data_IF_621115278403
#
_entry.id   IF_621115278403
#
_cell.length_a   1.000
_cell.length_b   1.000
_cell.length_c   1.000
_cell.angle_alpha   90.00
_cell.angle_beta   90.00
_cell.angle_gamma   90.00
#
_symmetry.space_group_name_H-M   'P 1'
#
loop_
_entity.id
_entity.type
_entity.pdbx_description
1 polymer ?
#
# COMPACT_ATOMS: atom_id res chain seq x y z
N UNK A 1 -17.34 12.72 -13.14
CA UNK A 1 -16.84 11.73 -12.61
C UNK A 1 -17.81 10.12 -12.72
N UNK A 2 -17.60 9.00 -13.16
CA UNK A 2 -18.20 7.86 -12.90
C UNK A 2 -18.74 7.69 -11.46
N UNK A 3 -19.93 6.97 -10.98
CA UNK A 3 -20.87 6.79 -9.70
C UNK A 3 -19.66 5.75 -8.78
N UNK A 4 -19.30 5.45 -7.90
CA UNK A 4 -18.81 4.62 -6.91
C UNK A 4 -19.44 3.18 -6.95
N UNK A 5 -18.98 2.31 -7.24
CA UNK A 5 -19.33 1.53 -7.16
C UNK A 5 -19.59 0.79 -5.78
N UNK A 6 -19.04 1.46 -4.46
CA UNK A 6 -19.39 1.33 -3.50
C UNK A 6 -20.87 1.74 -3.03
N UNK A 7 -21.41 2.80 -3.95
CA UNK A 7 -22.81 2.82 -3.51
C UNK A 7 -23.55 1.33 -3.64
N UNK A 8 -23.72 0.88 -4.33
CA UNK A 8 -23.97 -0.72 -4.38
C UNK A 8 -23.42 -1.68 -4.00
N UNK A 9 -21.71 -2.16 -3.98
CA UNK A 9 -21.56 -2.96 -3.24
C UNK A 9 -20.35 -2.51 -2.09
N UNK A 10 -20.62 -2.14 -0.96
CA UNK A 10 -20.19 -1.71 0.20
C UNK A 10 -18.60 -2.91 1.13
N UNK A 11 -17.69 -2.63 1.08
CA UNK A 11 -16.86 -3.86 1.67
C UNK A 11 -16.34 -2.99 2.94
N UNK A 12 -16.49 -3.57 3.82
CA UNK A 12 -15.80 -3.02 5.26
C UNK A 12 -14.87 -4.12 5.62
N UNK A 13 -13.83 -3.25 5.81
CA UNK A 13 -12.33 -4.20 6.22
C UNK A 13 -11.97 -3.64 7.44
N UNK A 14 -12.37 -4.36 8.54
CA UNK A 14 -11.25 -4.13 9.97
C UNK A 14 -9.72 -4.60 10.29
N UNK A 15 -8.88 -4.03 10.68
CA UNK A 15 -8.96 -2.45 9.88
C UNK A 15 -8.95 -1.89 8.88
N UNK A 16 -10.18 -0.73 9.07
CA UNK A 16 -10.44 -0.11 7.56
C UNK A 16 -9.46 0.04 6.72
N UNK A 17 -9.90 -0.56 5.54
CA UNK A 17 -9.28 -0.08 4.48
C UNK A 17 -10.03 0.72 3.76
N UNK A 18 -9.93 1.82 3.09
CA UNK A 18 -11.14 2.65 2.54
C UNK A 18 -10.88 2.39 1.18
N UNK A 19 -11.97 1.97 0.81
CA UNK A 19 -12.67 1.44 -0.71
C UNK A 19 -11.84 1.72 -2.04
N UNK A 20 -11.16 1.32 -2.59
CA UNK A 20 -10.21 2.42 -3.86
C UNK A 20 -11.19 1.72 -5.12
N UNK A 21 -11.77 2.63 -6.11
CA UNK A 21 -12.91 2.63 -6.68
C UNK A 21 -12.03 2.07 -8.16
N UNK A 22 -10.99 1.05 -7.87
CA UNK A 22 -10.64 1.15 -8.85
C UNK A 22 -9.11 1.38 -9.18
N UNK A 23 -8.23 0.90 -8.15
CA UNK A 23 -6.78 0.58 -8.00
C UNK A 23 -5.89 -0.21 -8.89
N UNK A 24 -5.18 0.20 -9.57
CA UNK A 24 -3.86 -0.56 -10.36
C UNK A 24 -2.96 -0.52 -9.41
N UNK A 25 -2.80 -1.78 -8.84
CA UNK A 25 -2.23 -1.83 -6.98
C UNK A 25 -0.77 -1.36 -7.78
N UNK A 26 -0.27 -1.75 -9.27
CA UNK A 26 1.05 -2.12 -9.77
C UNK A 26 1.33 -0.47 -10.14
N UNK A 27 1.09 0.43 -10.07
CA UNK A 27 1.46 1.85 -10.18
C UNK A 27 1.84 2.78 -9.14
N UNK A 28 2.83 2.87 -9.70
CA UNK A 28 4.38 4.12 -8.51
C UNK A 28 4.12 5.42 -9.49
N UNK A 29 3.89 6.71 -9.01
CA UNK A 29 4.08 7.76 -9.22
C UNK A 29 5.26 8.39 -9.01
N UNK A 30 6.27 9.22 -9.29
CA UNK A 30 6.85 10.07 -8.96
C UNK A 30 6.56 11.63 -8.80
N UNK A 31 6.61 12.45 -7.73
CA UNK A 31 5.60 13.96 -8.03
C UNK A 31 7.02 14.77 -8.15
N UNK A 32 7.34 15.42 -8.78
CA UNK A 32 8.39 16.01 -8.34
C UNK A 32 8.14 17.70 -9.43
N UNK A 33 9.02 18.87 -8.81
CA UNK A 33 8.92 20.14 -9.28
C UNK A 33 9.29 20.02 -10.87
N UNK A 34 10.67 18.55 -11.18
CA UNK A 34 11.26 18.59 -12.20
C UNK A 34 9.88 18.37 -13.76
N UNK A 35 9.23 17.59 -12.95
CA UNK A 35 8.51 17.28 -14.09
C UNK A 35 7.17 18.53 -14.33
N UNK A 36 7.17 19.72 -14.48
CA UNK A 36 6.21 20.71 -14.08
C UNK A 36 6.30 21.19 -15.74
N UNK A 37 7.86 21.70 -16.10
CA UNK A 37 8.56 21.79 -17.04
C UNK A 37 8.13 20.76 -18.73
N UNK A 38 8.41 19.52 -18.32
CA UNK A 38 7.95 18.44 -19.20
C UNK A 38 6.58 18.00 -19.37
N UNK A 39 6.03 17.69 -18.33
CA UNK A 39 4.41 17.52 -18.55
C UNK A 39 3.45 18.68 -18.24
N UNK A 40 2.70 19.13 -19.78
CA UNK A 40 2.04 20.23 -19.43
C UNK A 40 0.22 20.01 -19.85
N UNK A 41 -0.64 20.55 -19.29
CA UNK A 41 -1.69 20.19 -19.29
C UNK A 41 -1.94 20.65 -21.33
N UNK A 42 -3.10 19.44 -21.39
CA UNK A 42 -3.99 18.26 -21.07
C UNK A 42 -3.20 17.39 -20.27
N UNK A 43 -1.92 16.87 -20.34
CA UNK A 43 -1.07 15.58 -20.00
C UNK A 43 -1.29 16.05 -18.36
N UNK A 44 -1.89 15.06 -17.52
CA UNK A 44 -1.77 14.95 -16.28
C UNK A 44 -0.32 13.85 -16.05
N UNK A 45 0.12 13.27 -16.28
CA UNK A 45 1.10 12.18 -16.02
C UNK A 45 1.72 11.82 -17.49
N UNK A 46 2.83 11.47 -17.44
CA UNK A 46 3.79 10.35 -18.48
C UNK A 46 3.75 9.31 -17.99
N UNK A 47 4.22 8.33 -18.75
CA UNK A 47 4.83 6.64 -18.22
C UNK A 47 6.06 6.51 -19.00
N UNK A 48 6.88 5.78 -18.09
CA UNK A 48 8.54 5.71 -18.96
C UNK A 48 8.28 3.67 -18.34
N UNK A 49 8.35 3.07 -19.67
CA UNK A 49 8.67 1.61 -19.61
C UNK A 49 10.53 1.22 -19.33
N UNK A 50 11.26 1.78 -19.76
CA UNK A 50 12.42 2.37 -19.37
C UNK A 50 13.36 3.39 -19.00
N UNK A 51 14.87 3.26 -18.11
CA UNK A 51 15.40 3.71 -17.78
C UNK A 51 15.63 5.25 -18.92
N UNK A 52 16.28 4.65 -20.06
CA UNK A 52 16.74 5.76 -21.02
C UNK A 52 15.66 6.24 -21.67
N UNK A 53 14.09 5.92 -21.86
CA UNK A 53 13.44 6.57 -22.54
C UNK A 53 12.90 8.23 -21.10
N UNK A 54 13.38 7.85 -19.76
CA UNK A 54 12.83 8.21 -18.67
C UNK A 54 14.12 9.58 -18.83
N UNK A 55 15.44 9.14 -19.23
CA UNK A 55 16.16 9.99 -19.31
C UNK A 55 16.23 11.23 -20.43
N UNK A 56 15.55 10.24 -21.54
CA UNK A 56 15.05 11.19 -23.17
C UNK A 56 14.63 12.72 -22.76
N UNK A 57 13.45 12.66 -21.52
CA UNK A 57 12.27 13.78 -21.64
C UNK A 57 13.69 14.68 -20.16
N UNK A 58 13.97 13.78 -19.30
CA UNK A 58 14.53 14.48 -18.19
C UNK A 58 16.00 14.35 -18.07
N UNK A 59 17.10 14.49 -18.90
CA UNK A 59 18.60 14.50 -19.73
C UNK A 59 19.34 15.07 -17.94
N UNK A 60 20.32 14.79 -17.92
CA UNK A 60 21.16 14.64 -16.53
C UNK A 60 21.85 16.27 -16.54
N UNK A 61 21.88 16.62 -17.89
CA UNK A 61 22.38 18.13 -18.09
C UNK A 61 21.52 19.23 -18.00
N UNK A 62 20.32 19.38 -17.56
CA UNK A 62 18.99 20.00 -17.26
C UNK A 62 17.98 19.11 -15.95
N UNK A 63 17.84 18.30 -15.59
CA UNK A 63 17.52 17.44 -14.78
C UNK A 63 18.09 17.64 -13.50
N UNK A 64 17.99 18.07 -12.28
CA UNK A 64 18.51 17.67 -10.90
C UNK A 64 18.52 15.76 -10.83
N UNK A 65 20.04 15.83 -10.73
CA UNK A 65 20.28 14.47 -10.23
C UNK A 65 19.54 13.35 -9.44
N UNK A 66 19.08 13.95 -8.66
CA UNK A 66 18.24 12.99 -7.50
C UNK A 66 16.74 12.79 -8.30
N UNK A 67 16.31 13.45 -8.91
CA UNK A 67 14.90 13.22 -9.56
C UNK A 67 15.35 11.92 -10.81
N UNK A 68 16.30 11.67 -11.69
CA UNK A 68 16.92 10.76 -12.01
C UNK A 68 17.54 9.70 -11.57
N UNK A 69 18.55 10.16 -10.18
CA UNK A 69 18.81 8.61 -9.69
C UNK A 69 17.78 8.31 -8.65
N UNK A 70 16.51 8.85 -8.60
CA UNK A 70 15.15 8.23 -7.87
C UNK A 70 14.14 6.74 -9.07
N UNK A 71 14.75 7.73 -9.91
CA UNK A 71 13.93 6.89 -11.15
C UNK A 71 14.90 6.02 -11.59
N UNK A 72 16.52 5.55 -11.25
CA UNK A 72 17.16 4.38 -11.50
C UNK A 72 16.95 3.42 -10.18
N UNK A 73 17.09 4.11 -9.19
CA UNK A 73 16.42 3.30 -7.54
C UNK A 73 15.17 2.14 -8.40
N UNK A 74 13.91 2.78 -8.86
CA UNK A 74 12.84 2.20 -9.56
C UNK A 74 13.16 1.07 -10.71
N UNK A 75 13.99 1.51 -11.36
CA UNK A 75 14.29 1.21 -12.85
C UNK A 75 15.29 -0.31 -12.46
N UNK A 76 16.16 -0.34 -11.15
CA UNK A 76 17.40 -1.20 -10.93
C UNK A 76 16.48 -2.14 -9.81
N UNK A 77 15.44 -2.26 -9.82
CA UNK A 77 14.71 -3.49 -8.97
C UNK A 77 14.62 -4.44 -9.79
N UNK A 78 14.54 -5.50 -9.88
CA UNK A 78 14.48 -6.97 -10.13
C UNK A 78 12.59 -6.63 -10.48
N UNK A 79 12.22 -7.16 -9.61
CA UNK A 79 10.90 -6.88 -9.66
C UNK A 79 10.32 -6.16 -9.24
N UNK A 80 9.69 -5.06 -10.32
CA UNK A 80 9.05 -3.96 -10.51
C UNK A 80 7.80 -3.98 -11.47
N UNK A 81 6.58 -2.43 -11.16
CA UNK A 81 6.12 -2.71 -12.23
C UNK A 81 6.46 -2.21 -13.84
N UNK A 82 5.90 -2.26 -14.96
CA UNK A 82 6.66 -2.68 -16.21
C UNK A 82 6.28 -0.94 -16.92
N UNK A 83 5.78 -0.03 -16.04
CA UNK A 83 5.60 1.42 -15.88
C UNK A 83 6.13 2.22 -14.72
N UNK A 84 6.85 3.05 -14.78
CA UNK A 84 7.01 4.19 -13.93
C UNK A 84 6.09 5.11 -14.41
N UNK A 85 5.44 6.06 -13.72
CA UNK A 85 4.68 7.45 -13.71
C UNK A 85 5.07 8.44 -13.19
N UNK A 86 5.18 9.59 -14.30
CA UNK A 86 5.50 10.87 -13.08
C UNK A 86 4.48 12.02 -13.88
N UNK A 87 4.42 12.60 -12.34
CA UNK A 87 3.21 13.77 -11.96
C UNK A 87 3.65 15.08 -11.58
N UNK A 88 3.54 16.26 -12.34
CA UNK A 88 3.68 17.69 -11.52
C UNK A 88 3.15 17.75 -10.28
N UNK A 89 4.59 18.10 -9.59
CA UNK A 89 4.32 19.10 -8.37
C UNK A 89 4.93 20.82 -8.56
N UNK A 90 4.29 21.40 -8.47
CA UNK A 90 4.33 22.61 -8.46
C UNK A 90 4.68 23.38 -7.12
N UNK A 91 5.75 22.51 -6.36
CA UNK A 91 5.99 23.05 -5.05
C UNK A 91 6.80 24.30 -5.12
N UNK A 92 7.85 24.88 -6.04
CA UNK A 92 8.64 25.67 -6.41
C UNK A 92 7.87 26.94 -6.89
N UNK A 93 6.51 27.54 -7.03
CA UNK A 93 6.15 28.06 -7.69
C UNK A 93 6.26 29.61 -6.95
N UNK A 94 6.81 30.47 -6.99
CA UNK A 94 7.29 31.53 -6.69
C UNK A 94 5.44 32.36 -6.09
N UNK A 95 4.77 32.36 -6.84
CA UNK A 95 3.59 33.19 -6.60
C UNK A 95 2.31 31.97 -5.44
N UNK A 96 2.42 30.60 -6.03
CA UNK A 96 1.42 30.02 -5.42
C UNK A 96 1.92 28.76 -5.15
N UNK A 97 2.78 28.57 -4.01
CA UNK A 97 3.49 27.03 -3.97
C UNK A 97 2.12 26.07 -4.43
N UNK A 98 2.08 24.91 -4.47
CA UNK A 98 1.44 23.69 -4.41
C UNK A 98 1.73 22.69 -3.59
N UNK A 99 0.95 22.55 -2.68
CA UNK A 99 1.04 21.40 -1.72
C UNK A 99 1.12 19.85 -1.95
N UNK A 100 1.79 18.90 -1.79
CA UNK A 100 1.89 17.76 -2.01
C UNK A 100 0.42 17.17 -2.00
N UNK A 101 -0.45 17.99 -1.05
CA UNK A 101 -2.04 17.32 -1.00
C UNK A 101 -2.71 17.50 -2.39
N UNK A 102 -2.61 19.09 -2.41
CA UNK A 102 -3.23 19.15 -3.91
C UNK A 102 -2.53 18.71 -4.78
N UNK A 103 -1.25 18.37 -5.67
CA UNK A 103 -0.38 17.62 -6.07
C UNK A 103 -1.15 16.07 -6.36
N UNK A 104 -1.67 15.35 -5.30
CA UNK A 104 -2.06 14.06 -5.35
C UNK A 104 -3.56 14.67 -6.21
N UNK A 105 -4.39 15.20 -4.80
CA UNK A 105 -5.84 15.76 -5.82
C UNK A 105 -5.85 15.86 -6.74
N UNK A 106 -5.05 16.43 -7.78
CA UNK A 106 -4.95 16.72 -8.85
C UNK A 106 -5.10 15.75 -9.85
N UNK A 107 -3.96 14.86 -9.44
CA UNK A 107 -3.69 13.74 -10.43
C UNK A 107 -4.86 12.70 -10.13
N UNK A 108 -5.43 12.55 -9.19
CA UNK A 108 -6.50 11.69 -8.80
C UNK A 108 -7.63 12.48 -9.52
N UNK A 109 -7.67 13.43 -9.54
CA UNK A 109 -9.12 14.28 -10.21
C UNK A 109 -8.91 14.09 -11.93
N UNK A 110 -7.88 13.71 -12.55
CA UNK A 110 -7.66 13.34 -13.86
C UNK A 110 -7.29 12.47 -14.00
N UNK A 111 -6.67 11.51 -13.05
CA UNK A 111 -6.29 9.79 -13.71
C UNK A 111 -6.29 8.91 -11.68
N UNK A 112 -6.77 8.26 -12.00
CA UNK A 112 -7.17 8.22 -10.35
C UNK A 112 -6.67 6.15 -10.42
N UNK A 113 -6.13 6.16 -11.22
CA UNK A 113 -5.78 4.88 -11.28
C UNK A 113 -4.07 4.39 -11.15
N UNK A 114 -3.78 5.03 -9.83
CA UNK A 114 -2.70 5.20 -9.00
C UNK A 114 -2.74 4.62 -7.75
N UNK A 115 -1.82 4.05 -7.30
CA UNK A 115 -1.94 3.46 -5.83
C UNK A 115 -0.59 3.98 -4.72
N UNK A 116 0.50 4.23 -5.67
CA UNK A 116 1.52 4.60 -4.79
C UNK A 116 2.41 5.82 -5.12
N UNK A 117 2.09 7.05 -4.26
CA UNK A 117 2.90 8.11 -4.33
C UNK A 117 4.42 8.69 -3.64
N UNK A 118 5.43 8.98 -4.50
CA UNK A 118 6.42 9.17 -4.21
C UNK A 118 7.21 10.38 -4.36
N UNK A 119 7.02 11.51 -3.34
CA UNK A 119 7.23 12.72 -3.59
C UNK A 119 9.30 12.67 -3.71
N UNK A 120 9.56 13.64 -4.80
CA UNK A 120 10.49 13.76 -5.21
C UNK A 120 10.94 15.18 -5.29
N UNK A 121 12.23 15.27 -4.62
CA UNK A 121 12.63 16.98 -4.98
C UNK A 121 12.56 17.58 -3.95
N UNK A 122 11.66 18.52 -3.59
CA UNK A 122 10.94 19.02 -3.35
C UNK A 122 10.67 19.06 -1.04
N UNK A 123 10.96 20.02 -0.57
CA UNK A 123 10.91 19.13 0.93
C UNK A 123 9.23 19.96 0.91
N UNK A 124 8.86 18.82 1.58
CA UNK A 124 6.96 19.16 2.03
C UNK A 124 7.09 19.96 3.51
N UNK A 125 6.64 20.79 3.45
CA UNK A 125 6.31 21.38 4.40
C UNK A 125 5.12 20.99 5.98
N UNK A 126 4.07 21.12 4.90
CA UNK A 126 2.97 19.97 5.51
C UNK A 126 2.75 18.94 5.17
N UNK A 127 3.57 17.26 5.52
CA UNK A 127 3.00 16.23 5.60
C UNK A 127 1.77 15.73 5.97
N UNK A 128 1.53 16.49 7.32
CA UNK A 128 -0.05 16.16 7.62
C UNK A 128 -1.22 16.26 6.68
N UNK A 129 -1.01 17.35 5.96
CA UNK A 129 -2.84 17.23 5.02
C UNK A 129 -1.83 16.04 3.89
N UNK A 130 -0.99 16.50 3.45
CA UNK A 130 -0.58 15.16 2.51
C UNK A 130 -0.65 13.55 2.97
N UNK A 131 -0.38 13.43 4.32
CA UNK A 131 -0.75 11.63 4.61
C UNK A 131 -2.51 12.00 5.17
N UNK A 132 -2.98 12.89 5.79
CA UNK A 132 -4.86 12.62 5.53
C UNK A 132 -5.04 12.46 4.56
N UNK A 133 -4.71 13.04 3.23
CA UNK A 133 -5.54 13.23 2.14
C UNK A 133 -5.06 11.97 1.47
N UNK A 134 -4.06 10.85 1.49
CA UNK A 134 -3.43 10.18 0.87
C UNK A 134 -4.61 8.89 2.20
N UNK A 135 -4.18 8.99 3.25
CA UNK A 135 -5.38 7.78 4.15
C UNK A 135 -6.89 8.08 4.28
N UNK A 136 -6.96 9.36 3.66
CA UNK A 136 -8.50 9.22 3.14
C UNK A 136 -9.07 8.69 1.61
N UNK A 137 -7.99 8.83 0.57
CA UNK A 137 -8.01 7.96 -0.33
C UNK A 137 -7.35 6.38 -0.54
N UNK A 138 -7.70 6.10 0.48
CA UNK A 138 -6.78 4.17 0.48
C UNK A 138 -5.84 4.08 -0.47
N UNK A 139 -5.17 5.39 -0.78
CA UNK A 139 -3.63 5.28 -1.41
C UNK A 139 -2.23 4.95 -0.20
N UNK A 140 -1.39 4.50 -1.25
CA UNK A 140 -0.22 4.86 0.23
C UNK A 140 0.76 5.78 -0.71
N UNK A 141 1.43 6.62 0.43
CA UNK A 141 2.75 7.54 -0.02
C UNK A 141 3.82 6.54 0.47
N UNK A 142 5.09 6.59 -0.68
CA UNK A 142 6.90 6.71 0.03
C UNK A 142 7.21 7.29 -0.17
N UNK A 143 8.30 8.03 1.19
CA UNK A 143 9.06 8.88 1.47
C UNK A 143 10.14 8.68 2.15
N UNK A 144 11.46 8.80 1.52
CA UNK A 144 12.61 8.87 2.07
C UNK A 144 13.07 10.15 3.35
N UNK A 145 13.01 9.67 4.54
CA UNK A 145 13.30 10.70 5.40
C UNK A 145 15.17 10.27 5.54
N UNK A 146 15.78 11.65 6.02
CA UNK A 146 16.74 11.69 6.32
C UNK A 146 16.98 12.46 7.59
N UNK A 147 15.82 12.86 7.92
CA UNK A 147 15.95 13.66 9.31
C UNK A 147 16.87 13.41 10.83
N UNK A 148 17.77 13.75 11.37
CA UNK A 148 18.73 12.81 12.50
C UNK A 148 17.47 12.85 13.44
N UNK A 149 16.56 14.32 13.44
CA UNK A 149 15.41 13.94 15.10
C UNK A 149 14.74 12.73 14.88
N UNK A 150 14.58 12.10 14.03
CA UNK A 150 13.56 11.28 13.18
C UNK A 150 13.94 9.68 14.01
N UNK A 151 15.61 9.45 14.44
CA UNK A 151 16.30 8.40 14.90
C UNK A 151 15.91 8.35 16.75
N UNK A 152 15.24 9.39 16.94
CA UNK A 152 14.46 9.77 18.15
C UNK A 152 13.14 10.06 18.80
N UNK A 153 12.06 8.51 18.99
CA UNK A 153 10.66 9.30 19.09
C UNK A 153 10.38 10.21 19.99
N UNK A 154 10.93 10.56 20.53
CA UNK A 154 11.01 11.98 21.46
C UNK A 154 10.67 13.10 21.00
N UNK A 155 11.75 13.14 19.66
CA UNK A 155 12.08 14.55 18.50
C UNK A 155 11.44 14.14 17.57
N UNK A 156 10.93 13.41 17.13
CA UNK A 156 10.60 12.83 15.78
C UNK A 156 9.57 13.77 15.47
N UNK A 157 9.72 14.25 13.56
CA UNK A 157 9.11 15.21 13.08
C UNK A 157 7.67 14.42 12.31
N UNK A 158 7.72 12.84 12.65
CA UNK A 158 6.61 11.95 12.55
C UNK A 158 5.87 11.68 13.24
N UNK A 159 6.49 11.89 14.52
CA UNK A 159 5.55 11.95 15.94
C UNK A 159 3.97 12.10 15.45
N UNK A 160 3.56 13.70 14.72
CA UNK A 160 2.06 13.81 14.98
C UNK A 160 1.34 12.91 14.01
N UNK A 161 2.34 12.76 12.91
CA UNK A 161 1.25 11.68 11.84
C UNK A 161 1.29 10.29 12.28
N UNK A 162 2.38 9.45 13.37
CA UNK A 162 1.98 8.56 13.98
C UNK A 162 0.52 8.37 15.26
N UNK A 163 0.75 9.80 16.27
CA UNK A 163 -0.10 10.23 16.84
C UNK A 163 -1.72 10.51 16.13
N UNK A 164 -1.82 10.65 15.10
CA UNK A 164 -2.83 10.75 14.32
C UNK A 164 -3.49 9.52 13.35
N UNK A 165 -2.98 8.25 13.84
CA UNK A 165 -2.92 6.86 13.13
C UNK A 165 -3.07 6.99 11.43
N UNK A 166 -2.28 7.79 11.08
CA UNK A 166 -1.87 7.81 9.36
C UNK A 166 -0.78 7.02 9.18
N UNK A 167 -1.25 5.74 9.05
CA UNK A 167 -0.06 4.77 8.65
C UNK A 167 0.03 4.66 7.33
N UNK A 168 -0.31 5.22 6.07
CA UNK A 168 -0.28 4.71 4.83
C UNK A 168 0.79 5.62 4.43
N UNK A 169 2.06 5.96 4.95
CA UNK A 169 3.22 6.07 4.79
C UNK A 169 4.27 5.25 4.89
N UNK A 170 4.71 5.03 3.87
CA UNK A 170 5.95 3.79 3.84
C UNK A 170 7.03 4.65 3.49
N UNK A 171 7.90 5.02 5.09
CA UNK A 171 8.85 5.89 5.49
C UNK A 171 10.05 4.92 5.34
N UNK A 172 11.00 5.26 4.59
CA UNK A 172 12.34 5.17 4.77
C UNK A 172 13.39 5.59 5.31
N UNK A 173 14.50 5.63 6.33
CA UNK A 173 15.49 6.66 6.97
C UNK A 173 16.60 6.34 6.13
N UNK A 174 16.92 7.29 5.70
CA UNK A 174 18.41 7.48 5.27
C UNK A 174 19.55 8.05 5.63
N UNK A 175 20.28 8.70 6.69
CA UNK A 175 21.05 9.06 6.61
C UNK A 175 22.09 10.08 5.86
N UNK A 176 22.29 10.82 5.84
CA UNK A 176 23.66 11.98 4.68
C UNK A 176 22.93 12.13 3.21
N UNK A 177 21.20 11.50 3.30
CA UNK A 177 20.96 11.96 1.83
C UNK A 177 20.16 13.96 2.17
N UNK A 178 20.56 14.57 1.31
CA UNK A 178 20.12 16.17 1.72
C UNK A 178 18.99 16.17 1.35
N UNK A 179 18.48 17.26 2.11
CA UNK A 179 16.54 17.48 1.93
C UNK A 179 16.64 17.56 0.21
N UNK A 180 15.46 17.27 0.18
CA UNK A 180 14.95 17.56 -1.50
C UNK A 180 15.86 16.61 -2.04
N UNK A 181 16.91 15.66 -1.80
CA UNK A 181 17.59 14.25 -2.26
C UNK A 181 16.98 13.56 -2.79
N UNK A 182 17.38 12.45 -3.80
CA UNK A 182 16.80 11.17 -4.01
C UNK A 182 16.59 10.24 -2.87
N UNK A 183 15.10 10.14 -3.53
CA UNK A 183 14.22 9.21 -3.08
C UNK A 183 14.67 7.71 -3.30
N UNK A 184 14.93 7.22 -2.58
CA UNK A 184 15.63 5.75 -2.30
C UNK A 184 14.60 4.64 -2.14
N UNK A 185 13.77 5.57 -1.48
CA UNK A 185 12.41 4.49 -1.33
C UNK A 185 11.47 4.04 -2.38
N UNK A 186 11.58 4.91 -3.34
CA UNK A 186 11.15 4.46 -5.23
C UNK A 186 11.41 2.94 -5.47
N UNK A 187 12.83 2.47 -4.71
CA UNK A 187 13.04 0.55 -4.41
C UNK A 187 12.41 0.38 -4.10
N UNK A 188 12.02 0.64 -2.72
CA UNK A 188 11.03 -0.23 -2.32
C UNK A 188 9.49 -0.57 -2.77
N UNK A 189 9.07 1.04 -2.66
CA UNK A 189 7.58 1.17 -3.80
C UNK A 189 7.36 0.33 -5.11
N UNK A 190 8.59 0.38 -5.59
CA UNK A 190 8.94 -0.62 -6.71
C UNK A 190 8.26 -2.13 -6.54
N UNK A 191 8.92 -2.57 -5.87
CA UNK A 191 9.07 -4.00 -4.95
C UNK A 191 7.64 -4.45 -4.42
N UNK A 192 7.01 -3.08 -3.95
CA UNK A 192 5.76 -3.48 -3.03
C UNK A 192 5.17 -3.57 -4.05
N UNK A 193 4.90 -2.50 -5.21
CA UNK A 193 4.00 -2.76 -6.25
C UNK A 193 4.31 -3.42 -7.04
N UNK A 194 5.07 -4.45 -7.41
CA UNK A 194 5.44 -5.44 -8.51
C UNK A 194 4.50 -7.03 -7.72
N UNK A 195 3.72 -6.94 -6.40
CA UNK A 195 2.99 -7.91 -6.51
C UNK A 195 1.99 -8.14 -7.89
N UNK A 196 2.09 -9.38 -8.44
CA UNK A 196 0.90 -10.05 -8.74
C UNK A 196 -0.08 -10.93 -8.56
N UNK A 197 -1.04 -10.33 -8.04
CA UNK A 197 -2.08 -10.70 -6.75
C UNK A 197 -2.76 -11.83 -7.98
N UNK A 198 -2.60 -12.15 -9.20
CA UNK A 198 -2.95 -13.63 -10.17
C UNK A 198 -2.48 -14.66 -9.82
N UNK A 199 -1.06 -14.50 -9.42
CA UNK A 199 0.16 -16.18 -9.40
C UNK A 199 -0.32 -15.93 -7.99
N UNK A 200 0.09 -17.58 -8.16
CA UNK A 200 0.12 -17.94 -7.05
C UNK A 200 2.01 -17.69 -6.43
N UNK A 201 1.77 -18.06 -4.95
CA UNK A 201 3.01 -17.17 -4.03
C UNK A 201 3.46 -15.81 -4.06
N UNK A 202 2.69 -15.03 -4.95
CA UNK A 202 2.86 -13.54 -4.95
C UNK A 202 3.38 -12.51 -4.06
N UNK A 203 2.14 -12.86 -2.75
CA UNK A 203 2.67 -12.04 -1.78
C UNK A 203 4.22 -12.30 -1.15
N UNK A 204 4.55 -10.57 -1.63
CA UNK A 204 6.34 -10.27 -0.86
C UNK A 204 6.12 -9.67 0.29
N UNK A 205 7.34 -9.89 1.25
CA UNK A 205 7.45 -9.27 2.82
C UNK A 205 8.09 -8.05 1.54
N UNK A 206 8.84 -6.80 2.69
CA UNK A 206 10.01 -5.84 2.24
C UNK A 206 11.10 -6.33 3.11
N UNK A 207 10.66 -7.00 4.14
CA UNK A 207 12.31 -6.90 4.87
C UNK A 207 12.96 -8.22 4.49
N UNK A 208 14.47 -8.36 4.29
CA UNK A 208 15.29 -9.20 3.69
C UNK A 208 15.29 -8.65 2.70
N UNK A 209 14.91 -7.60 2.07
CA UNK A 209 14.93 -7.46 0.45
C UNK A 209 16.39 -6.69 0.33
N UNK A 210 17.04 -6.78 -1.02
CA UNK A 210 18.18 -5.62 -1.33
C UNK A 210 17.43 -4.95 -2.02
N UNK A 211 18.51 -3.69 -2.19
CA UNK A 211 17.78 -2.42 -2.71
C UNK A 211 18.77 -2.04 -4.13
N UNK A 212 18.97 -2.24 -4.73
CA UNK A 212 19.92 -2.23 -6.17
C UNK A 212 20.44 -0.61 -6.10
N UNK A 213 21.53 -0.09 -6.18
CA UNK A 213 21.92 1.03 -6.52
C UNK A 213 21.69 1.96 -4.95
N UNK A 214 21.12 1.74 -4.25
CA UNK A 214 21.05 2.32 -3.16
C UNK A 214 22.29 2.23 -2.10
N UNK A 215 23.14 2.99 -1.46
CA UNK A 215 23.94 2.82 -0.37
C UNK A 215 23.00 2.38 1.00
N UNK A 216 23.90 1.36 1.67
CA UNK A 216 23.87 1.10 2.89
C UNK A 216 23.80 1.90 3.60
N UNK A 217 23.00 2.75 4.91
CA UNK A 217 23.05 3.47 5.63
C UNK A 217 24.29 2.60 6.96
N UNK A 218 25.62 3.36 7.17
CA UNK A 218 25.93 2.69 8.30
C UNK A 218 26.11 3.05 9.36
N UNK A 219 25.24 4.20 9.81
CA UNK A 219 25.02 5.16 10.83
C UNK A 219 24.12 4.25 11.84
N UNK A 220 23.31 3.43 11.09
CA UNK A 220 22.60 2.68 12.11
C UNK A 220 23.18 1.96 13.17
N UNK A 221 23.31 2.27 14.40
CA UNK A 221 23.29 1.76 15.41
C UNK A 221 22.28 0.53 16.12
N UNK A 222 22.39 -0.16 16.63
CA UNK A 222 20.97 -1.15 17.66
C UNK A 222 20.11 -0.01 18.04
N UNK A 223 20.57 1.20 18.84
CA UNK A 223 19.56 1.92 19.33
C UNK A 223 18.87 2.51 18.18
N UNK A 224 19.84 3.34 17.22
CA UNK A 224 18.75 3.83 16.14
C UNK A 224 17.74 3.10 15.29
N UNK A 225 18.19 1.60 14.85
CA UNK A 225 17.70 0.60 14.58
C UNK A 225 16.29 0.04 15.56
N UNK A 226 16.86 0.16 16.81
CA UNK A 226 15.06 0.08 17.77
C UNK A 226 14.19 1.43 17.67
N UNK A 227 14.77 2.11 18.14
CA UNK A 227 14.09 3.41 17.54
C UNK A 227 13.59 3.96 16.55
N UNK A 228 13.78 3.33 15.39
CA UNK A 228 13.37 3.52 13.60
C UNK A 228 12.00 2.68 13.61
N UNK A 229 12.59 1.46 14.40
CA UNK A 229 11.87 0.39 14.48
C UNK A 229 10.53 0.36 15.12
N UNK A 230 10.29 1.20 16.92
CA UNK A 230 9.39 1.13 17.47
C UNK A 230 8.21 2.42 16.32
N UNK A 231 8.95 3.35 15.64
CA UNK A 231 7.95 4.51 14.69
C UNK A 231 7.52 3.65 13.70
N UNK A 232 7.67 2.18 13.11
CA UNK A 232 7.43 1.89 11.72
C UNK A 232 8.22 2.72 10.71
N UNK A 233 9.63 3.11 10.96
CA UNK A 233 10.15 3.77 9.73
C UNK A 233 11.04 2.45 9.51
N UNK A 234 11.69 2.71 8.46
CA UNK A 234 12.39 1.18 7.68
C UNK A 234 14.06 1.68 7.78
N UNK A 235 14.84 0.75 7.00
CA UNK A 235 15.61 1.32 7.53
C UNK A 235 16.90 0.29 6.20
N UNK A 236 18.06 0.96 5.47
CA UNK A 236 18.51 -0.06 4.67
C UNK A 236 20.36 0.09 5.38
N UNK A 237 19.95 -1.30 5.58
CA UNK A 237 21.83 -1.43 6.44
C UNK A 237 22.57 -3.02 5.99
N UNK A 238 23.67 -2.77 6.11
CA UNK A 238 24.81 -3.87 6.59
C UNK A 238 24.48 -5.17 7.36
N UNK A 239 24.27 -6.08 7.01
CA UNK A 239 24.10 -7.30 8.63
C UNK A 239 25.38 -8.36 8.32
N UNK A 240 26.44 -7.70 7.88
CA UNK A 240 27.81 -8.12 7.54
C UNK A 240 28.10 -9.40 6.33
N UNK A 241 27.08 -10.26 6.17
CA UNK A 241 27.18 -10.91 4.93
C UNK A 241 26.11 -10.70 3.96
N UNK A 242 25.11 -9.50 4.27
CA UNK A 242 24.28 -9.03 2.96
C UNK A 242 23.55 -7.76 3.96
N UNK A 243 23.69 -7.04 2.28
CA UNK A 243 22.58 -4.98 2.99
C UNK A 243 21.28 -5.63 2.68
N UNK A 244 20.43 -5.56 3.35
CA UNK A 244 18.82 -5.82 3.20
C UNK A 244 18.15 -4.55 4.33
N UNK A 245 16.90 -4.74 3.65
CA UNK A 245 16.06 -3.52 4.28
C UNK A 245 15.83 -4.29 5.42
N UNK A 246 15.64 -3.97 6.75
CA UNK A 246 15.81 -3.90 7.81
C UNK A 246 14.49 -4.59 8.58
N UNK A 247 13.25 -3.66 8.14
CA UNK A 247 11.67 -3.91 8.37
C UNK A 247 11.12 -4.16 7.01
N UNK A 248 9.35 -3.81 6.96
CA UNK A 248 8.68 -3.72 6.41
C UNK A 248 7.64 -2.82 6.85
N UNK A 249 7.71 -1.79 8.11
CA UNK A 249 6.00 -1.52 8.60
C UNK A 249 5.85 -0.34 7.66
N UNK A 250 4.41 0.03 7.77
CA UNK A 250 4.01 1.28 7.90
C UNK A 250 3.97 2.11 8.65
N UNK A 251 4.09 3.26 8.48
CA UNK A 251 4.27 4.66 9.89
C UNK A 251 3.70 4.06 11.17
N UNK A 252 4.08 4.31 12.20
CA UNK A 252 3.43 3.69 13.10
C UNK A 252 3.57 2.28 13.65
N UNK A 253 4.09 1.28 13.02
CA UNK A 253 4.35 0.16 13.17
C UNK A 253 3.16 -0.61 13.56
N UNK A 254 2.23 -0.44 13.49
CA UNK A 254 0.64 -1.02 13.66
C UNK A 254 0.32 -1.94 12.19
N UNK A 255 0.73 -1.68 11.07
CA UNK A 255 0.43 -2.47 9.91
C UNK A 255 1.95 -2.91 9.08
N UNK A 256 2.05 -4.14 8.43
CA UNK A 256 2.90 -3.97 7.01
C UNK A 256 2.43 -3.84 6.20
N UNK A 257 3.81 -3.68 5.06
CA UNK A 257 3.25 -2.31 3.82
C UNK A 257 2.58 -3.99 3.05
N UNK A 258 2.96 -5.15 3.08
CA UNK A 258 2.55 -6.19 2.52
C UNK A 258 1.00 -6.80 2.96
N UNK A 259 0.64 -5.95 4.28
CA UNK A 259 -0.61 -6.64 4.72
C UNK A 259 -2.13 -5.45 4.05
N UNK A 260 -1.01 -3.98 4.28
CA UNK A 260 -2.23 -3.05 3.51
C UNK A 260 -2.16 -3.24 2.15
N UNK A 261 -1.37 -3.04 1.48
CA UNK A 261 -1.71 -3.83 0.01
C UNK A 261 -1.96 -4.68 -0.46
N UNK A 262 -2.37 -5.80 0.03
CA UNK A 262 -2.94 -6.74 0.14
C UNK A 262 -4.32 -6.71 0.76
N UNK A 263 -4.58 -6.07 1.63
CA UNK A 263 -6.35 -5.86 2.05
C UNK A 263 -7.01 -4.79 1.19
N UNK A 264 -6.03 -3.77 0.74
CA UNK A 264 -6.53 -2.65 -0.12
C UNK A 264 -6.73 -3.80 -1.26
N UNK A 265 -6.09 -4.21 -2.21
CA UNK A 265 -6.94 -5.79 -3.10
C UNK A 265 -7.73 -6.50 -2.96
N UNK A 266 -7.42 -7.42 -1.89
CA UNK A 266 -9.23 -7.99 -1.28
C UNK A 266 -10.15 -7.27 -1.15
N UNK A 267 -10.21 -6.18 -0.34
CA UNK A 267 -11.56 -5.04 -0.54
C UNK A 267 -11.89 -5.18 -1.42
N UNK A 268 -10.92 -4.34 -2.97
CA UNK A 268 -11.35 -4.15 -4.40
C UNK A 268 -11.86 -4.90 -5.07
N UNK A 269 -11.09 -5.96 -4.67
CA UNK A 269 -11.15 -7.37 -5.70
C UNK A 269 -12.87 -7.70 -5.34
N UNK A 270 -13.31 -7.80 -3.67
CA UNK A 270 -14.54 -8.29 -3.45
C UNK A 270 -15.33 -7.41 -3.79
N UNK A 271 -14.93 -6.28 -4.13
CA UNK A 271 -16.38 -4.98 -4.34
C UNK A 271 -16.58 -5.35 -5.69
N UNK A 272 -15.53 -5.51 -7.00
CA UNK A 272 -15.61 -5.04 -8.21
C UNK A 272 -16.32 -6.69 -8.37
N UNK A 273 -16.02 -7.90 -7.98
CA UNK A 273 -16.39 -8.99 -8.41
C UNK A 273 -17.69 -9.08 -8.33
N UNK A 274 -18.35 -8.71 -6.71
CA UNK A 274 -20.05 -8.81 -6.50
C UNK A 274 -20.22 -8.01 -7.15
N UNK A 275 -19.72 -6.16 -7.54
CA UNK A 275 -20.93 -5.47 -8.29
C UNK A 275 -21.20 -6.38 -9.45
N UNK A 276 -19.75 -6.93 -10.17
CA UNK A 276 -20.10 -7.16 -11.91
C UNK A 276 -21.28 -8.39 -11.69
N UNK A 277 -20.94 -9.36 -10.77
CA UNK A 277 -22.14 -10.51 -10.51
C UNK A 277 -23.47 -9.62 -10.50
N UNK A 278 -23.73 -8.45 -9.70
CA UNK A 278 -25.28 -8.17 -10.25
C UNK A 278 -25.59 -7.47 -11.25
N UNK A 279 -24.32 -6.91 -11.74
CA UNK A 279 -24.49 -6.31 -12.87
C UNK A 279 -24.86 -6.87 -14.33
N UNK A 280 -24.30 -8.28 -14.12
CA UNK A 280 -23.79 -9.02 -15.57
C UNK A 280 -25.27 -10.33 -15.52
N UNK A 281 -25.66 -10.33 -14.37
CA UNK A 281 -27.15 -11.11 -14.18
C UNK A 281 -28.69 -10.83 -14.14
N UNK A 282 -29.82 -10.72 -15.33
CA UNK A 282 -30.92 -10.44 -15.73
C UNK A 282 -31.30 -10.00 -14.09
N UNK A 283 -31.17 -11.09 -12.82
CA UNK A 283 -31.69 -10.50 -11.82
C UNK A 283 -30.96 -11.58 -10.66
N UNK A 284 -30.14 -11.26 -9.21
CA UNK A 284 -30.04 -11.80 -8.54
C UNK A 284 -31.29 -11.96 -7.46
N UNK A 285 -32.06 -12.98 -7.21
CA UNK A 285 -33.17 -12.66 -6.10
C UNK A 285 -32.84 -13.02 -4.39
N UNK A 286 -33.60 -11.99 -4.21
CA UNK A 286 -33.52 -11.58 -2.60
C UNK A 286 -34.27 -12.77 -1.89
N UNK A 287 -33.96 -14.00 -1.74
CA UNK A 287 -33.99 -15.28 -1.01
C UNK A 287 -32.28 -16.08 -0.86
N UNK A 288 -32.49 -16.72 0.23
CA UNK A 288 -31.10 -17.85 0.45
C UNK A 288 -30.45 -18.42 -0.67
N UNK A 289 -30.93 -18.67 -1.45
CA UNK A 289 -30.17 -19.15 -2.91
C UNK A 289 -29.52 -18.41 -3.88
N UNK A 290 -29.70 -17.29 -3.49
CA UNK A 290 -29.60 -15.42 -4.11
C UNK A 290 -28.54 -15.64 -3.22
N UNK A 291 -28.64 -14.92 -2.19
CA UNK A 291 -27.21 -14.74 -1.16
C UNK A 291 -26.12 -15.50 -1.44
N UNK A 292 -26.60 -16.97 -1.53
CA UNK A 292 -25.70 -18.48 -1.80
C UNK A 292 -24.52 -17.73 -3.15
N UNK A 293 -25.47 -17.50 -3.72
CA UNK A 293 -25.02 -17.18 -5.32
C UNK A 293 -23.70 -16.13 -5.01
N UNK A 294 -24.07 -15.03 -4.18
CA UNK A 294 -23.35 -14.07 -4.16
C UNK A 294 -21.96 -13.98 -3.06
N UNK A 295 -22.41 -15.30 -1.78
CA UNK A 295 -21.37 -15.85 -0.91
C UNK A 295 -20.28 -16.77 -1.97
N UNK A 296 -20.93 -17.27 -3.17
CA UNK A 296 -19.36 -18.21 -4.10
C UNK A 296 -18.73 -17.15 -4.85
N UNK A 297 -19.31 -15.91 -5.14
CA UNK A 297 -18.33 -15.10 -5.94
C UNK A 297 -17.36 -14.53 -4.70
N UNK A 298 -17.65 -14.28 -3.75
CA UNK A 298 -16.91 -13.88 -2.56
C UNK A 298 -15.83 -15.17 -2.41
N UNK A 299 -16.07 -16.39 -2.16
CA UNK A 299 -15.41 -17.16 -2.03
C UNK A 299 -14.23 -17.56 -2.99
N UNK A 300 -14.77 -17.18 -4.40
CA UNK A 300 -13.80 -17.53 -5.20
C UNK A 300 -12.68 -16.46 -5.01
N UNK A 301 -12.38 -14.99 -4.90
CA UNK A 301 -11.97 -14.13 -4.38
C UNK A 301 -11.05 -14.53 -3.47
N UNK A 302 -12.12 -15.55 -2.22
CA UNK A 302 -10.66 -15.84 -0.70
C UNK A 302 -10.23 -17.04 -1.27
N UNK A 303 -10.49 -17.43 -2.30
CA UNK A 303 -9.38 -18.65 -2.92
C UNK A 303 -8.75 -18.20 -3.61
N UNK A 304 -8.64 -16.93 -4.32
CA UNK A 304 -7.16 -16.53 -4.59
C UNK A 304 -6.61 -15.62 -3.63
N UNK A 305 -7.07 -15.44 -3.15
CA UNK A 305 -6.20 -14.64 -1.42
C UNK A 305 -5.28 -15.38 -0.55
N UNK A 306 -5.65 -16.91 -1.10
CA UNK A 306 -5.02 -18.03 -0.38
C UNK A 306 -4.02 -18.82 -1.47
N UNK A 307 -4.31 -18.49 -2.81
CA UNK A 307 -3.41 -19.07 -3.45
C UNK A 307 -2.51 -18.31 -4.22
N UNK A 308 -2.64 -16.31 -4.03
CA UNK A 308 -1.08 -15.60 -3.76
C UNK A 308 -0.91 -15.30 -2.79
N UNK A 309 -1.29 -16.07 -1.34
CA UNK A 309 -0.18 -16.19 0.08
C UNK A 309 -0.60 -14.60 1.20
N UNK A 310 -1.49 -14.22 0.72
CA UNK A 310 -2.16 -13.31 1.29
C UNK A 310 -2.83 -13.72 2.26
N UNK A 311 -3.43 -14.90 2.94
CA UNK A 311 -4.52 -15.87 3.63
C UNK A 311 -4.02 -17.15 3.66
N UNK A 312 -4.04 -17.37 4.79
CA UNK A 312 -3.37 -18.99 5.12
C UNK A 312 -4.48 -19.36 6.25
N UNK A 313 -4.21 -20.84 6.35
CA UNK A 313 -5.02 -21.68 7.89
C UNK A 313 -4.45 -21.34 8.77
N UNK A 314 -5.71 -21.32 9.68
CA UNK A 314 -4.89 -20.72 11.44
C UNK A 314 -6.15 -20.66 12.07
N UNK A 315 -5.53 -20.08 13.70
CA UNK A 315 -6.75 -20.25 14.41
C UNK A 315 -7.35 -18.59 14.39
N UNK A 316 -8.35 -18.45 14.45
CA UNK A 316 -9.22 -17.30 14.27
C UNK A 316 -9.51 -17.01 16.03
N UNK A 317 -8.74 -15.45 16.53
CA UNK A 317 -8.82 -14.48 17.51
C UNK A 317 -9.48 -13.76 18.09
N UNK A 318 -10.68 -13.24 17.10
CA UNK A 318 -11.44 -12.77 17.05
C UNK A 318 -12.63 -12.61 17.46
N UNK A 319 -13.64 -11.88 17.50
CA UNK A 319 -15.41 -12.15 17.93
C UNK A 319 -16.32 -13.04 17.40
N UNK A 320 -17.08 -14.19 17.92
CA UNK A 320 -17.92 -15.30 17.63
C UNK A 320 -18.44 -14.23 16.21
N UNK A 321 -18.93 -15.64 15.34
CA UNK A 321 -19.62 -14.74 13.88
C UNK A 321 -19.65 -16.36 13.33
N UNK A 322 -21.34 -16.30 13.26
CA UNK A 322 -22.00 -17.64 12.50
C UNK A 322 -21.69 -18.91 13.56
N UNK A 323 -21.25 -19.53 13.29
CA UNK A 323 -20.44 -21.31 14.01
C UNK A 323 -19.29 -21.07 14.40
N UNK A 324 -18.33 -19.94 13.68
CA UNK A 324 -16.75 -19.61 13.91
C UNK A 324 -16.63 -18.98 15.85
N UNK A 325 -16.18 -19.91 16.50
CA UNK A 325 -15.69 -19.19 17.43
C UNK A 325 -14.10 -18.36 18.20
N UNK A 326 -13.72 -17.92 18.78
CA UNK A 326 -12.38 -17.32 19.01
C UNK A 326 -11.39 -18.78 19.36
N UNK A 327 -10.42 -19.23 18.74
CA UNK A 327 -9.57 -20.01 19.31
C UNK A 327 -9.82 -21.56 17.97
N UNK A 328 -11.20 -21.12 17.60
CA UNK A 328 -11.40 -22.13 16.38
C UNK A 328 -10.42 -22.11 15.10
N UNK A 329 -10.31 -23.23 14.38
CA UNK A 329 -9.06 -23.46 13.43
C UNK A 329 -9.81 -23.35 12.29
N UNK A 330 -9.42 -22.02 11.52
CA UNK A 330 -10.20 -21.71 10.09
C UNK A 330 -9.07 -22.76 8.61
N UNK A 331 -9.22 -23.62 8.84
CA UNK A 331 -8.74 -25.13 7.81
C UNK A 331 -8.75 -24.10 6.33
N UNK A 332 -9.50 -23.60 5.94
CA UNK A 332 -9.15 -22.95 4.34
C UNK A 332 -8.76 -21.16 4.84
N UNK A 333 -8.62 -21.01 6.32
CA UNK A 333 -7.27 -19.38 6.25
C UNK A 333 -8.68 -18.51 6.12
N UNK A 334 -10.02 -19.03 5.87
CA UNK A 334 -11.18 -18.14 5.90
C UNK A 334 -12.83 -18.95 5.80
N UNK A 335 -13.35 -18.04 6.47
CA UNK A 335 -15.29 -18.56 6.74
C UNK A 335 -16.24 -17.30 6.13
N UNK A 336 -16.90 -17.78 5.95
CA UNK A 336 -17.93 -16.94 5.20
C UNK A 336 -18.98 -17.09 5.59
N UNK A 337 -20.08 -15.92 5.81
CA UNK A 337 -21.32 -16.17 6.90
C UNK A 337 -22.33 -15.06 6.05
N UNK A 338 -23.73 -15.37 5.87
CA UNK A 338 -24.56 -14.71 6.18
C UNK A 338 -26.07 -15.06 6.56
N UNK A 339 -26.58 -13.78 7.31
CA UNK A 339 -28.07 -14.30 7.51
C UNK A 339 -28.62 -15.23 6.81
N UNK A 340 -30.08 -16.01 6.92
CA UNK A 340 -31.09 -16.09 6.26
C UNK A 340 -31.79 -14.73 5.95
N UNK A 341 -32.90 -14.76 4.72
CA UNK A 341 -33.00 -13.48 4.24
C UNK A 341 -34.20 -13.38 4.96
N UNK A 342 -34.69 -14.07 5.55
CA UNK A 342 -35.78 -14.15 6.48
C UNK A 342 -35.74 -13.24 8.02
N UNK A 343 -34.48 -13.39 8.21
CA UNK A 343 -34.55 -12.11 9.38
C UNK A 343 -34.08 -10.78 8.71
N UNK A 344 -34.54 -10.69 7.66
CA UNK A 344 -34.29 -9.09 7.16
C UNK A 344 -35.86 -8.39 7.27
N UNK A 345 -35.12 -6.81 8.15
CA UNK A 345 -36.84 -5.97 8.55
C UNK A 345 -38.30 -5.83 7.46
N UNK A 346 -38.74 -5.75 7.72
CA UNK A 346 -39.62 -5.67 6.68
C UNK A 346 -39.34 -4.39 5.41
N UNK A 347 -38.71 -3.09 5.90
CA UNK A 347 -37.86 -2.28 5.85
C UNK A 347 -36.64 -2.46 4.51
N UNK A 348 -35.74 -3.42 5.08
CA UNK A 348 -34.40 -3.75 3.74
C UNK A 348 -35.30 -4.51 3.17
N UNK A 349 -36.31 -5.56 3.36
CA UNK A 349 -37.25 -6.06 2.37
C UNK A 349 -37.03 -5.32 1.26
N UNK A 350 -38.15 -4.19 2.01
CA UNK A 350 -38.80 -3.21 0.71
C UNK A 350 -37.53 -2.66 -0.20
N UNK A 351 -35.89 -2.47 0.44
CA UNK A 351 -35.33 -1.72 0.40
C UNK A 351 -34.92 -2.46 -0.73
N UNK A 352 -34.82 -3.98 -1.15
CA UNK A 352 -34.31 -5.03 -1.44
C UNK A 352 -32.85 -4.93 -0.93
N UNK A 353 -32.31 -4.65 0.09
CA UNK A 353 -31.30 -5.23 0.47
C UNK A 353 -30.80 -6.37 0.82
N UNK A 354 -29.21 -6.87 0.23
CA UNK A 354 -29.08 -7.93 0.78
C UNK A 354 -29.14 -8.17 2.53
N UNK A 355 -28.99 -9.68 3.18
CA UNK A 355 -28.34 -9.73 4.60
C UNK A 355 -26.87 -9.74 4.77
N UNK A 356 -25.72 -8.69 5.43
CA UNK A 356 -24.18 -8.80 5.48
C UNK A 356 -23.90 -9.86 5.32
N UNK A 357 -23.22 -10.30 4.13
CA UNK A 357 -22.29 -11.16 4.45
C UNK A 357 -20.78 -10.85 4.91
N UNK A 358 -20.54 -11.49 5.55
CA UNK A 358 -19.38 -11.32 6.54
C UNK A 358 -18.12 -12.28 5.78
N UNK A 359 -17.09 -12.21 5.97
CA UNK A 359 -16.07 -12.92 5.91
C UNK A 359 -15.06 -12.92 7.24
N UNK A 360 -14.75 -13.43 7.65
CA UNK A 360 -13.48 -13.70 8.75
C UNK A 360 -12.12 -14.57 7.75
N UNK A 361 -11.35 -13.45 8.05
CA UNK A 361 -9.61 -14.01 7.16
C UNK A 361 -8.56 -14.23 8.29
N UNK A 362 -7.95 -15.00 8.01
CA UNK A 362 -6.35 -15.61 8.71
C UNK A 362 -5.32 -14.94 7.61
N UNK A 363 -5.01 -13.70 7.55
CA UNK A 363 -3.62 -13.43 7.31
C UNK A 363 -1.87 -14.16 7.11
N UNK A 364 -1.46 -14.56 6.29
CA UNK A 364 -0.94 -15.55 6.42
C UNK A 364 0.84 -14.73 6.64
N UNK A 365 0.99 -13.78 7.09
CA UNK A 365 2.37 -13.02 7.42
C UNK A 365 3.54 -13.60 6.91
N UNK A 366 4.63 -12.98 7.35
CA UNK A 366 5.96 -13.50 7.17
C UNK A 366 6.20 -14.04 8.38
N UNK A 367 7.87 -14.48 8.54
CA UNK A 367 8.65 -15.17 9.32
C UNK A 367 9.73 -14.00 9.27
N UNK A 368 9.71 -13.22 10.24
CA UNK A 368 10.93 -12.29 10.42
C UNK A 368 11.78 -12.57 11.31
N UNK A 369 11.88 -13.81 12.23
CA UNK A 369 12.60 -13.78 13.52
C UNK A 369 12.38 -15.64 13.41
N UNK A 370 14.11 -15.80 14.15
CA UNK A 370 13.97 -17.48 13.82
C UNK A 370 14.74 -17.51 15.11
N UNK A 371 14.36 -18.55 16.39
CA UNK A 371 15.24 -18.90 17.00
C UNK A 371 15.72 -20.48 17.33
N UNK A 372 16.77 -20.65 17.35
CA UNK A 372 17.14 -21.51 16.96
C UNK A 372 17.84 -22.53 18.56
N UNK A 373 17.24 -23.10 19.36
CA UNK A 373 18.29 -23.63 20.37
C UNK A 373 19.31 -24.88 20.46
N UNK A 374 20.15 -25.21 20.19
CA UNK A 374 20.91 -26.77 20.05
C UNK A 374 21.46 -26.86 21.21
N UNK A 375 20.96 -28.04 21.20
CA UNK A 375 20.86 -28.79 22.89
C UNK A 375 21.98 -29.76 22.46
N UNK A 376 23.19 -29.82 23.35
CA UNK A 376 24.58 -30.68 22.78
C UNK A 376 25.20 -31.49 23.91
N UNK A 377 24.88 -32.94 23.73
CA UNK A 377 25.35 -33.57 25.12
C UNK A 377 26.56 -34.42 24.73
N UNK A 378 28.06 -34.17 25.60
CA UNK A 378 29.10 -35.00 25.16
C UNK A 378 29.22 -36.55 26.69
#
# INVERSE_FOLDING_TARGET
MPLSIGNVVNVIVNPPADVVSSANFGTVVLFSPAVVSVVKSPEAYRQYSTLTAFQADFPQDSTPDYFTQTAQYFFEQPARPQYLYVAPWDAENEDKPQSLADAYAQLSASWDGWYCGVPVGAVEPDLMSAAQWIQASGKIQAITDSAASDTDPATSTLAPLIAADLYRSLVLYQSGVADGGPSSVASLAALLCSIDFDAEDSMITLKFKEMPGVASDSTITDTIAANLTAQGINYYTDFGTKTMVAEGWMLGATMWADEVIGIDWLSNKLQTDVFNALAERKKVSLTDPGVAELMNVAENVMKQAVRNGLVAPGEWDGDPIGAVSSGDYLENGYYIYADSVSTLSADDRKARKCPPITILAHLAGAVHSVNITVNTNR
#
